data_IF_419272544003
#
_entry.id   IF_419272544003
#
_cell.length_a   1.000
_cell.length_b   1.000
_cell.length_c   1.000
_cell.angle_alpha   90.00
_cell.angle_beta   90.00
_cell.angle_gamma   90.00
#
_symmetry.space_group_name_H-M   'P 1'
#
loop_
_entity.id
_entity.type
_entity.pdbx_description
1 polymer ?
#
# COMPACT_ATOMS: atom_id res chain seq x y z
N UNK A 1 -10.82 -26.76 21.82
CA UNK A 1 -10.13 -26.08 21.12
C UNK A 1 -10.86 -25.31 20.02
N UNK A 2 -11.18 -23.95 20.22
CA UNK A 2 -12.20 -22.88 19.53
C UNK A 2 -11.10 -22.41 18.07
N UNK A 3 -12.02 -22.86 16.72
CA UNK A 3 -11.27 -22.32 15.49
C UNK A 3 -11.81 -20.78 16.11
N UNK A 4 -10.53 -20.11 16.33
CA UNK A 4 -10.74 -18.62 16.51
C UNK A 4 -10.68 -18.19 15.10
N UNK A 5 -11.82 -17.24 14.88
CA UNK A 5 -11.58 -17.39 13.16
C UNK A 5 -10.53 -16.34 12.22
N UNK A 6 -10.42 -17.21 11.30
CA UNK A 6 -9.33 -16.22 10.09
C UNK A 6 -9.94 -15.23 9.69
N UNK A 7 -10.43 -14.28 10.16
CA UNK A 7 -11.08 -13.13 9.61
C UNK A 7 -10.57 -13.06 7.79
N UNK A 8 -11.33 -13.16 7.56
CA UNK A 8 -11.59 -13.58 5.82
C UNK A 8 -11.11 -11.95 5.00
N UNK A 9 -9.76 -12.09 4.87
CA UNK A 9 -9.44 -10.74 4.13
C UNK A 9 -10.60 -10.25 3.40
N UNK A 10 -10.86 -9.05 3.19
CA UNK A 10 -11.88 -8.29 2.35
C UNK A 10 -10.87 -8.19 0.78
N UNK A 11 -12.14 -8.58 -0.05
CA UNK A 11 -11.39 -8.79 -1.38
C UNK A 11 -11.22 -7.42 -1.90
N UNK A 12 -10.40 -6.65 -2.55
CA UNK A 12 -10.27 -5.11 -2.64
C UNK A 12 -10.94 -4.67 -3.83
N UNK A 13 -11.44 -5.64 -4.90
CA UNK A 13 -12.28 -5.45 -6.16
C UNK A 13 -13.76 -5.44 -5.65
N UNK A 14 -14.22 -5.40 -4.12
CA UNK A 14 -15.15 -5.17 -3.21
C UNK A 14 -15.40 -3.78 -2.97
N UNK A 15 -13.99 -3.71 -2.48
CA UNK A 15 -13.73 -1.97 -1.91
C UNK A 15 -14.38 -0.81 -2.60
N UNK A 16 -15.52 -0.30 -2.18
CA UNK A 16 -16.14 0.67 -2.85
C UNK A 16 -15.79 2.53 -2.18
N UNK A 17 -15.05 2.51 -1.26
CA UNK A 17 -14.70 3.69 -0.62
C UNK A 17 -13.06 3.25 -0.30
N UNK A 18 -12.09 4.57 -0.47
CA UNK A 18 -10.29 4.42 -0.23
C UNK A 18 -10.30 5.80 0.32
N UNK A 19 -9.66 5.92 0.88
CA UNK A 19 -9.56 7.07 2.26
C UNK A 19 -7.55 7.35 2.30
N UNK A 20 -7.63 8.44 1.41
CA UNK A 20 -5.75 8.47 2.01
C UNK A 20 -5.77 9.79 3.26
N UNK A 21 -4.85 9.04 3.52
CA UNK A 21 -4.50 9.61 5.06
C UNK A 21 -3.01 10.16 5.25
N UNK A 22 -2.52 11.42 6.01
CA UNK A 22 -1.39 11.71 6.06
C UNK A 22 -0.67 11.31 6.79
N UNK A 23 0.76 10.47 5.98
CA UNK A 23 1.03 9.62 6.76
C UNK A 23 1.92 9.38 8.23
N UNK A 24 2.23 10.62 8.35
CA UNK A 24 3.27 11.26 9.78
C UNK A 24 1.78 11.89 11.11
N UNK A 25 0.25 12.20 10.69
CA UNK A 25 -0.16 12.41 11.61
C UNK A 25 -0.93 11.45 11.90
N UNK A 26 -0.22 11.50 13.25
CA UNK A 26 -1.03 10.19 14.11
C UNK A 26 -2.44 10.43 14.29
N UNK A 27 -2.98 11.69 15.08
CA UNK A 27 -4.37 11.78 15.43
C UNK A 27 -5.26 11.19 13.48
N UNK A 28 -4.67 11.81 13.00
CA UNK A 28 -5.77 11.74 11.32
C UNK A 28 -5.50 9.94 10.95
N UNK A 29 -3.91 9.39 11.54
CA UNK A 29 -3.99 7.71 11.21
C UNK A 29 -4.98 6.94 12.17
N UNK A 30 -5.05 6.91 13.27
CA UNK A 30 -5.65 6.60 14.45
C UNK A 30 -7.35 7.12 14.24
N UNK A 31 -7.65 8.29 14.01
CA UNK A 31 -9.12 8.53 13.68
C UNK A 31 -9.67 8.10 12.54
N UNK A 32 -8.94 7.65 11.70
CA UNK A 32 -9.19 6.80 10.15
C UNK A 32 -10.39 5.68 9.84
N UNK A 33 -10.09 4.82 11.27
CA UNK A 33 -10.98 3.61 10.85
C UNK A 33 -12.61 4.00 11.30
N UNK A 34 -12.69 5.00 11.78
CA UNK A 34 -13.74 5.75 12.22
C UNK A 34 -14.81 6.54 10.60
N UNK A 35 -14.48 6.45 9.71
CA UNK A 35 -14.75 7.04 8.65
C UNK A 35 -15.71 5.80 8.17
N UNK A 36 -15.27 4.50 8.40
CA UNK A 36 -16.14 3.49 7.53
C UNK A 36 -15.59 3.00 6.27
N UNK A 37 -14.75 4.25 6.08
CA UNK A 37 -13.66 3.30 4.70
C UNK A 37 -13.70 2.04 4.29
N UNK A 38 -13.35 1.26 3.23
CA UNK A 38 -13.38 0.26 2.99
C UNK A 38 -11.62 -0.17 3.11
N UNK A 39 -11.12 0.81 1.99
CA UNK A 39 -9.73 1.06 2.38
C UNK A 39 -9.18 2.10 2.84
N UNK A 40 -7.89 2.21 3.37
CA UNK A 40 -7.58 3.11 4.58
C UNK A 40 -5.87 3.24 3.67
N UNK A 41 -5.65 4.40 3.18
CA UNK A 41 -4.47 3.95 2.77
C UNK A 41 -3.66 5.31 3.58
N UNK A 42 -2.20 4.57 3.70
CA UNK A 42 -1.23 5.71 4.73
C UNK A 42 -0.37 6.52 3.65
N UNK A 43 -0.35 7.68 3.35
CA UNK A 43 0.25 8.36 2.29
C UNK A 43 1.70 8.77 2.49
N UNK A 44 2.46 8.00 2.27
CA UNK A 44 3.95 8.49 2.69
C UNK A 44 4.65 10.12 1.34
N UNK A 45 3.95 10.06 0.26
CA UNK A 45 4.26 10.51 -1.05
C UNK A 45 3.72 12.29 -1.40
N UNK A 46 2.67 12.35 -1.25
CA UNK A 46 2.26 13.83 -1.42
C UNK A 46 1.62 14.71 -0.22
N UNK A 47 0.88 13.73 0.71
CA UNK A 47 -0.01 14.30 1.90
C UNK A 47 1.40 13.94 2.78
N UNK A 48 2.47 13.72 3.03
CA UNK A 48 3.25 13.85 4.05
C UNK A 48 4.61 14.50 3.58
N UNK A 49 5.27 15.61 4.23
CA UNK A 49 6.25 16.57 4.10
C UNK A 49 7.20 15.35 4.08
N UNK A 50 8.40 15.62 2.76
CA UNK A 50 9.38 15.18 2.70
C UNK A 50 10.02 15.17 4.37
N UNK A 51 10.21 16.25 4.91
CA UNK A 51 11.03 15.93 6.55
C UNK A 51 10.28 15.49 7.56
N UNK A 52 9.06 14.65 7.09
CA UNK A 52 8.30 13.73 8.18
C UNK A 52 8.30 12.57 7.58
N UNK A 53 8.58 12.18 6.01
CA UNK A 53 8.33 10.69 5.34
C UNK A 53 9.24 9.99 6.71
N UNK A 54 10.24 10.49 7.40
CA UNK A 54 11.18 9.09 8.13
C UNK A 54 9.76 8.70 9.50
N UNK A 55 9.53 9.79 9.78
CA UNK A 55 8.78 9.24 11.18
C UNK A 55 7.09 8.57 10.48
N UNK A 56 6.52 8.73 8.59
CA UNK A 56 5.36 8.03 8.38
C UNK A 56 6.08 6.29 8.54
N UNK A 57 7.27 6.37 8.01
CA UNK A 57 7.93 4.61 8.10
C UNK A 57 7.46 4.43 8.86
N UNK A 58 8.66 4.78 10.09
CA UNK A 58 8.17 4.30 11.41
C UNK A 58 6.95 3.63 12.13
N UNK A 59 5.79 4.71 11.95
CA UNK A 59 4.62 4.46 12.08
C UNK A 59 3.74 3.17 11.40
N UNK A 60 4.21 2.54 9.99
CA UNK A 60 3.56 2.14 9.24
C UNK A 60 3.14 0.69 9.72
N UNK A 61 3.89 -0.28 10.20
CA UNK A 61 3.70 -1.29 10.83
C UNK A 61 2.62 -0.99 11.63
N UNK A 62 2.39 -0.07 12.89
CA UNK A 62 1.76 0.06 13.85
C UNK A 62 0.10 0.38 13.39
N UNK A 63 0.21 1.41 12.19
CA UNK A 63 -0.77 1.42 11.71
C UNK A 63 -1.46 0.06 10.99
N UNK A 64 -0.66 0.27 10.02
CA UNK A 64 -1.02 -1.11 9.20
C UNK A 64 -1.76 -1.96 10.23
N UNK A 65 -1.46 -2.70 11.38
CA UNK A 65 -2.09 -4.03 12.01
C UNK A 65 -3.62 -3.13 12.59
N UNK A 66 -3.01 -1.71 13.49
CA UNK A 66 -4.72 -0.93 13.83
C UNK A 66 -5.63 -0.58 12.74
N UNK A 67 -5.64 -0.94 11.73
CA UNK A 67 -6.29 -0.57 10.58
C UNK A 67 -6.76 -1.93 9.97
N UNK A 68 -5.88 -2.89 10.49
CA UNK A 68 -7.14 -4.73 9.69
C UNK A 68 -8.19 -4.92 11.31
N UNK A 69 -7.36 -4.76 12.46
CA UNK A 69 -7.95 -5.03 13.30
C UNK A 69 -9.28 -4.07 13.23
N UNK A 70 -9.49 -3.42 13.21
CA UNK A 70 -10.75 -2.28 12.38
C UNK A 70 -11.51 -2.87 11.25
N UNK A 71 -10.66 -3.84 10.93
CA UNK A 71 -11.76 -4.24 9.60
C UNK A 71 -11.63 -3.98 8.56
N UNK A 72 -10.18 -2.77 8.65
CA UNK A 72 -10.24 -2.34 6.93
C UNK A 72 -9.21 -3.11 6.10
N UNK A 73 -9.09 -2.75 5.23
CA UNK A 73 -8.15 -2.89 4.08
C UNK A 73 -6.81 -1.68 4.20
N UNK A 74 -5.75 -2.40 4.73
CA UNK A 74 -4.54 -1.62 4.69
C UNK A 74 -3.50 -1.06 3.90
N UNK A 75 -3.98 -0.10 3.22
CA UNK A 75 -2.44 -0.03 1.77
C UNK A 75 -1.72 1.41 2.66
N UNK A 76 -0.71 1.43 1.88
CA UNK A 76 0.29 2.42 1.88
C UNK A 76 1.21 3.18 0.18
N UNK A 77 0.36 4.58 0.23
CA UNK A 77 1.18 5.13 -1.20
C UNK A 77 2.54 5.60 -0.89
N UNK A 78 3.52 4.51 -1.32
CA UNK A 78 5.06 5.03 -1.26
C UNK A 78 5.19 5.86 -2.21
N UNK A 79 6.43 6.65 -2.23
CA UNK A 79 7.32 7.80 -3.15
C UNK A 79 7.66 7.03 -4.19
N UNK A 80 7.66 7.56 -5.77
CA UNK A 80 8.25 7.00 -6.82
C UNK A 80 9.47 5.82 -6.46
N UNK A 81 9.86 5.09 -7.08
CA UNK A 81 11.20 4.26 -6.74
C UNK A 81 12.37 4.60 -7.64
N UNK A 82 12.26 6.16 -8.19
CA UNK A 82 13.18 6.24 -8.31
C UNK A 82 13.46 7.67 -7.16
N UNK A 83 12.90 7.65 -6.27
CA UNK A 83 13.59 8.57 -5.09
C UNK A 83 13.29 7.55 -4.09
N UNK A 84 12.89 8.12 -2.97
CA UNK A 84 12.34 7.95 -1.79
C UNK A 84 12.30 6.27 -1.60
N UNK A 85 11.35 5.96 -2.75
CA UNK A 85 10.73 4.52 -2.49
C UNK A 85 11.35 3.23 -2.43
N UNK A 86 12.36 3.19 -2.50
CA UNK A 86 13.04 2.19 -1.94
C UNK A 86 13.22 1.96 -0.82
N UNK A 87 13.71 3.34 -0.18
CA UNK A 87 13.32 3.00 1.33
C UNK A 87 12.01 3.14 2.34
N UNK A 88 11.02 3.71 1.39
CA UNK A 88 9.90 3.46 1.50
C UNK A 88 8.90 1.80 1.77
N UNK A 89 9.01 1.00 0.73
CA UNK A 89 8.75 -0.37 0.37
C UNK A 89 9.34 -0.86 1.60
N UNK A 90 10.92 -0.72 2.00
CA UNK A 90 11.56 -1.63 2.80
C UNK A 90 10.84 -1.30 4.00
N UNK A 91 10.83 -0.18 4.59
CA UNK A 91 9.79 -0.29 5.52
C UNK A 91 8.51 -0.85 5.86
N UNK A 92 7.67 -0.40 5.42
CA UNK A 92 6.46 -0.54 5.39
C UNK A 92 6.25 -1.99 4.98
N UNK A 93 6.71 -2.68 4.40
CA UNK A 93 6.68 -4.35 4.25
C UNK A 93 6.67 -4.93 5.75
N UNK A 94 7.25 -4.42 6.50
CA UNK A 94 7.65 -4.98 8.25
C UNK A 94 6.52 -5.52 8.07
N UNK A 95 5.58 -4.01 8.64
CA UNK A 95 3.91 -4.33 8.79
C UNK A 95 2.87 -5.64 8.03
N UNK A 96 3.67 -5.61 6.58
CA UNK A 96 3.23 -6.53 5.44
C UNK A 96 1.74 -5.86 4.82
N UNK A 97 1.78 -4.39 4.69
CA UNK A 97 0.33 -3.91 4.33
C UNK A 97 -0.45 -5.16 3.14
N UNK A 98 -2.00 -4.68 3.06
CA UNK A 98 -2.24 -5.58 2.19
C UNK A 98 -2.30 -4.91 0.57
N UNK A 99 -2.20 -3.83 0.53
CA UNK A 99 -1.99 -2.87 -1.11
C UNK A 99 -0.75 -1.77 -0.38
N UNK A 100 0.07 -1.77 -1.59
CA UNK A 100 1.06 -0.85 -1.72
C UNK A 100 0.65 -0.06 -3.26
N UNK A 101 0.59 1.36 -2.68
CA UNK A 101 0.18 1.82 -3.94
C UNK A 101 1.81 2.68 -4.85
N UNK A 102 1.84 2.77 -6.20
CA UNK A 102 2.85 3.56 -6.56
C UNK A 102 2.19 4.56 -7.40
N UNK A 103 2.61 5.39 -7.38
CA UNK A 103 2.28 6.99 -7.23
C UNK A 103 2.82 7.12 -9.05
N UNK A 104 2.45 8.20 -9.91
CA UNK A 104 2.94 8.43 -11.13
C UNK A 104 3.26 7.14 -12.05
N UNK A 105 3.11 6.03 -11.85
CA UNK A 105 3.24 5.22 -12.98
C UNK A 105 2.94 5.36 -14.69
N UNK A 106 3.92 5.00 -15.57
CA UNK A 106 3.81 5.35 -16.75
C UNK A 106 4.27 4.81 -17.59
N UNK A 107 4.92 3.50 -17.11
CA UNK A 107 5.25 2.14 -18.18
C UNK A 107 5.04 1.05 -17.28
N UNK A 108 5.32 -0.30 -17.65
CA UNK A 108 5.06 -1.11 -16.95
C UNK A 108 5.64 -1.83 -16.39
N UNK A 109 7.43 -1.23 -16.75
CA UNK A 109 8.63 -1.71 -15.50
C UNK A 109 8.51 -1.05 -14.13
N UNK A 110 7.88 -0.23 -14.39
CA UNK A 110 7.75 0.21 -12.60
C UNK A 110 6.99 -0.56 -11.90
N UNK A 111 6.38 -1.15 -11.93
CA UNK A 111 5.43 -2.05 -11.65
C UNK A 111 5.76 -3.52 -11.42
N UNK A 112 7.05 -4.43 -12.64
CA UNK A 112 7.68 -4.97 -12.44
C UNK A 112 8.70 -5.03 -11.65
N UNK A 113 9.41 -3.99 -11.45
CA UNK A 113 10.31 -3.47 -10.21
C UNK A 113 10.07 -3.73 -9.11
N UNK A 114 8.52 -2.92 -9.06
CA UNK A 114 7.86 -2.78 -7.53
C UNK A 114 7.89 -4.51 -7.03
N UNK A 115 7.08 -4.85 -7.91
CA UNK A 115 6.57 -6.38 -7.76
C UNK A 115 7.73 -7.16 -7.25
N UNK A 116 8.97 -7.50 -7.74
CA UNK A 116 9.94 -7.80 -7.52
C UNK A 116 11.02 -7.62 -6.18
N UNK A 117 10.35 -6.38 -5.95
CA UNK A 117 10.90 -5.55 -4.17
C UNK A 117 10.02 -6.32 -3.48
N UNK A 118 8.55 -6.22 -3.89
CA UNK A 118 8.07 -6.67 -2.45
C UNK A 118 7.88 -8.14 -2.61
N UNK A 119 8.28 -9.01 -3.41
CA UNK A 119 8.11 -10.95 -3.48
C UNK A 119 9.69 -11.06 -2.53
N UNK A 120 10.85 -10.03 -2.75
CA UNK A 120 11.99 -9.70 -2.10
C UNK A 120 11.85 -10.09 -0.33
N UNK A 121 10.94 -8.89 -0.42
CA UNK A 121 10.60 -8.84 1.20
C UNK A 121 9.64 -9.37 2.05
N UNK A 122 8.26 -9.88 1.22
CA UNK A 122 7.81 -10.70 1.58
C UNK A 122 8.03 -12.11 1.75
N UNK A 123 9.50 -12.56 1.55
CA UNK A 123 10.14 -13.60 1.53
C UNK A 123 11.23 -13.39 3.35
N UNK A 124 11.75 -12.11 2.84
CA UNK A 124 12.59 -11.28 4.22
C UNK A 124 11.64 -11.29 5.57
N UNK A 125 10.58 -10.95 5.34
CA UNK A 125 9.82 -10.78 6.47
C UNK A 125 8.67 -12.53 6.95
N UNK A 126 8.79 -12.80 6.36
CA UNK A 126 8.09 -14.32 6.15
C UNK A 126 6.61 -13.65 6.13
N UNK A 127 6.25 -12.96 5.38
CA UNK A 127 4.82 -12.84 4.92
C UNK A 127 4.32 -13.96 3.27
N UNK A 128 3.31 -14.46 3.28
CA UNK A 128 2.97 -15.52 2.32
C UNK A 128 3.12 -14.76 1.30
N UNK A 129 3.65 -15.43 0.37
CA UNK A 129 4.09 -14.75 -1.01
C UNK A 129 2.76 -14.13 -2.15
N UNK A 130 2.65 -13.34 -2.13
CA UNK A 130 2.01 -12.54 -3.33
C UNK A 130 1.02 -12.17 -2.53
N UNK A 131 0.59 -12.17 -1.47
CA UNK A 131 -0.40 -11.48 -0.06
C UNK A 131 -0.45 -10.14 -0.52
N UNK A 132 0.51 -9.33 -1.04
CA UNK A 132 0.57 -8.25 -1.24
C UNK A 132 0.25 -7.53 -2.14
N UNK A 133 -0.95 -6.66 -2.49
CA UNK A 133 -1.26 -6.53 -3.89
C UNK A 133 -0.81 -4.94 -4.18
N UNK A 134 -0.82 -4.77 -5.70
CA UNK A 134 -0.23 -3.38 -6.18
C UNK A 134 -1.35 -2.58 -7.11
N UNK A 135 -1.41 -1.02 -5.83
CA UNK A 135 -2.55 -0.22 -6.87
C UNK A 135 -1.40 0.53 -8.23
N UNK A 136 -1.65 1.06 -9.16
CA UNK A 136 -0.90 1.75 -9.88
C UNK A 136 -2.00 3.10 -9.84
N UNK A 137 -1.42 3.92 -9.31
CA UNK A 137 -1.73 5.20 -9.57
C UNK A 137 -1.49 6.12 -11.12
N UNK A 138 -2.58 5.58 -12.19
CA UNK A 138 -2.28 6.46 -13.55
C UNK A 138 -2.92 7.63 -12.96
N UNK A 139 -2.38 8.70 -13.38
CA UNK A 139 -2.30 10.23 -12.84
C UNK A 139 -1.49 10.97 -13.63
N UNK A 140 -0.96 10.53 -15.03
CA UNK A 140 0.01 11.14 -15.95
C UNK A 140 -0.62 11.13 -17.45
N UNK A 141 -0.18 11.86 -18.09
CA UNK A 141 -0.92 11.71 -19.74
C UNK A 141 -0.50 10.47 -20.02
N UNK A 142 1.13 10.31 -19.97
CA UNK A 142 1.84 9.35 -20.32
C UNK A 142 1.40 7.74 -19.86
N UNK A 143 1.39 7.39 -18.26
CA UNK A 143 0.38 6.49 -17.45
C UNK A 143 -0.81 6.26 -18.15
N UNK A 144 -1.93 7.03 -18.49
CA UNK A 144 -2.96 6.83 -19.05
C UNK A 144 -2.57 6.31 -20.20
N UNK A 145 -1.74 6.70 -21.45
CA UNK A 145 -1.58 5.74 -22.77
C UNK A 145 -0.90 4.22 -22.79
N UNK A 146 -0.37 3.99 -21.62
CA UNK A 146 0.42 3.01 -21.48
C UNK A 146 -0.71 2.14 -20.53
N UNK A 147 -1.19 2.20 -19.92
CA UNK A 147 -2.38 1.73 -18.79
C UNK A 147 -2.31 0.30 -19.33
N UNK A 148 -2.77 0.40 -20.59
CA UNK A 148 -3.61 -1.57 -21.14
C UNK A 148 -2.25 -2.52 -20.97
N UNK A 149 -0.88 -1.76 -21.14
CA UNK A 149 0.39 -2.33 -20.68
C UNK A 149 0.59 -2.71 -18.83
N UNK A 150 0.47 -1.51 -18.45
CA UNK A 150 0.70 -1.38 -16.78
C UNK A 150 -0.15 -2.42 -16.29
N UNK A 151 -1.28 -2.67 -16.51
CA UNK A 151 -2.14 -3.51 -15.71
C UNK A 151 -2.31 -4.73 -15.78
N UNK A 152 -1.53 -5.23 -17.01
CA UNK A 152 -1.09 -6.65 -17.10
C UNK A 152 0.38 -7.08 -16.59
N UNK A 153 1.00 -5.61 -16.15
CA UNK A 153 2.82 -5.95 -15.73
C UNK A 153 2.70 -7.02 -14.62
N UNK A 154 1.82 -7.49 -13.53
CA UNK A 154 2.14 -8.05 -12.49
C UNK A 154 0.34 -8.93 -12.32
N UNK A 155 0.85 -9.71 -11.82
CA UNK A 155 -0.60 -10.45 -11.24
C UNK A 155 -0.94 -9.83 -10.08
N UNK A 156 -0.15 -8.86 -9.27
CA UNK A 156 -0.40 -8.47 -8.04
C UNK A 156 -1.49 -7.46 -8.19
N UNK A 157 -1.82 -6.71 -9.33
CA UNK A 157 -2.50 -5.69 -9.67
C UNK A 157 -3.95 -6.44 -9.57
N UNK A 158 -4.75 -6.21 -8.87
CA UNK A 158 -5.99 -6.63 -8.29
C UNK A 158 -7.44 -5.73 -8.67
N UNK A 159 -7.20 -4.38 -7.93
CA UNK A 159 -8.26 -3.41 -7.98
C UNK A 159 -8.45 -2.67 -8.85
#
# INVERSE_FOLDING_TARGET
MSEQGKQQRRQTMLCRSWLFVNGADEIQLAAAPASGADVLIQDIEDFTPPAQRPKARELSSEITAGWRTAGAVAAVRINPLEGDGHDDIEAVMAGAPDIVALPKVENPDQIEHLAMAITALEERYNVPPGVTEILPNIETARGLLHMGAIIKASGRIKA
#
